data_IF_138640485869
#
_entry.id   IF_138640485869
#
_cell.length_a   1.000
_cell.length_b   1.000
_cell.length_c   1.000
_cell.angle_alpha   90.00
_cell.angle_beta   90.00
_cell.angle_gamma   90.00
#
_symmetry.space_group_name_H-M   'P 1'
#
loop_
_entity.id
_entity.type
_entity.pdbx_description
1 polymer ?
#
# COMPACT_ATOMS: atom_id res chain seq x y z
N UNK A 1 -20.28 2.46 -14.78
CA UNK A 1 -19.20 3.15 -14.22
C UNK A 1 -18.59 4.03 -15.36
N UNK A 2 -18.59 5.58 -15.31
CA UNK A 2 -18.22 6.39 -16.41
C UNK A 2 -16.42 6.79 -15.45
N UNK A 3 -15.55 6.83 -16.70
CA UNK A 3 -14.27 7.04 -15.84
C UNK A 3 -13.82 9.00 -16.38
N UNK A 4 -14.08 9.68 -15.50
CA UNK A 4 -13.39 11.34 -15.77
C UNK A 4 -12.41 10.71 -15.93
N UNK A 5 -11.39 10.66 -16.66
CA UNK A 5 -9.52 10.77 -16.47
C UNK A 5 -9.16 11.78 -16.44
N UNK A 6 -8.16 12.66 -15.69
CA UNK A 6 -7.91 13.77 -15.81
C UNK A 6 -6.12 13.41 -15.78
N UNK A 7 -5.40 14.16 -17.09
CA UNK A 7 -4.48 13.96 -17.12
C UNK A 7 -3.41 14.73 -16.04
N UNK A 8 -2.42 13.52 -15.35
CA UNK A 8 -1.48 13.95 -14.85
C UNK A 8 -1.05 15.57 -14.68
N UNK A 9 -1.24 16.38 -13.76
CA UNK A 9 -0.21 17.68 -13.86
C UNK A 9 1.16 17.59 -12.87
N UNK A 10 2.23 17.99 -12.98
CA UNK A 10 3.40 18.17 -12.50
C UNK A 10 4.17 18.75 -12.77
N UNK A 11 5.79 18.70 -12.38
CA UNK A 11 6.78 19.51 -12.60
C UNK A 11 7.14 18.54 -14.06
N UNK A 12 8.09 19.19 -14.90
CA UNK A 12 8.55 19.15 -16.63
C UNK A 12 8.96 17.74 -16.44
N UNK A 13 10.05 16.78 -15.47
CA UNK A 13 10.24 15.73 -15.10
C UNK A 13 9.31 14.73 -15.12
N UNK A 14 8.13 14.87 -14.83
CA UNK A 14 7.36 14.04 -14.60
C UNK A 14 6.16 14.18 -16.22
N UNK A 15 6.36 15.17 -16.54
CA UNK A 15 5.31 15.33 -18.19
C UNK A 15 6.06 14.67 -19.42
N UNK A 16 7.47 14.89 -19.23
CA UNK A 16 8.23 14.29 -19.84
C UNK A 16 8.35 13.19 -19.76
N UNK A 17 8.23 12.04 -18.73
CA UNK A 17 8.30 10.78 -18.34
C UNK A 17 6.94 10.00 -19.20
N UNK A 18 5.77 10.97 -18.32
CA UNK A 18 4.73 10.22 -19.35
C UNK A 18 4.49 10.22 -20.77
N UNK A 19 5.38 11.16 -21.02
CA UNK A 19 5.48 11.77 -23.02
C UNK A 19 6.28 10.47 -23.60
N UNK A 20 6.83 10.03 -22.48
CA UNK A 20 8.56 8.88 -23.11
C UNK A 20 9.29 9.85 -23.63
N UNK A 21 9.75 11.04 -22.98
CA UNK A 21 10.60 11.64 -24.19
C UNK A 21 12.39 11.09 -23.65
N UNK A 22 13.03 10.91 -24.59
CA UNK A 22 14.40 10.12 -25.00
C UNK A 22 15.33 10.83 -23.57
N UNK A 23 15.08 11.91 -23.44
CA UNK A 23 16.16 12.90 -22.37
C UNK A 23 15.51 12.44 -20.82
N UNK A 24 14.33 11.52 -20.99
CA UNK A 24 14.38 11.72 -18.87
C UNK A 24 14.34 9.96 -19.11
N UNK A 25 14.62 8.89 -20.32
CA UNK A 25 15.15 7.49 -20.42
C UNK A 25 16.18 7.31 -19.42
N UNK A 26 17.28 8.72 -19.48
CA UNK A 26 18.85 8.27 -18.49
C UNK A 26 18.49 8.07 -17.00
N UNK A 27 17.32 8.68 -16.80
CA UNK A 27 16.87 9.16 -15.27
C UNK A 27 15.94 7.58 -14.66
N UNK A 28 15.48 6.96 -15.58
CA UNK A 28 14.14 6.04 -15.17
C UNK A 28 14.57 4.60 -15.81
N UNK A 29 15.40 4.76 -16.43
CA UNK A 29 16.27 3.40 -17.38
C UNK A 29 15.62 2.77 -18.39
N UNK A 30 13.94 2.53 -17.55
CA UNK A 30 13.32 2.02 -18.76
C UNK A 30 11.61 2.16 -18.93
N UNK A 31 10.96 2.16 -19.82
CA UNK A 31 9.37 2.76 -19.92
C UNK A 31 8.22 1.67 -19.33
N UNK A 32 7.73 2.52 -18.48
CA UNK A 32 6.62 1.94 -18.32
C UNK A 32 5.50 1.46 -18.96
N UNK A 33 5.68 1.74 -20.54
CA UNK A 33 4.20 1.12 -21.53
C UNK A 33 5.18 0.50 -22.39
N UNK A 34 6.22 -0.12 -22.15
CA UNK A 34 6.71 -1.07 -22.91
C UNK A 34 6.56 -2.55 -22.12
N UNK A 35 6.33 -3.29 -22.92
CA UNK A 35 6.86 -4.76 -22.51
C UNK A 35 7.69 -5.22 -22.35
N UNK A 36 8.39 -5.26 -23.24
CA UNK A 36 9.69 -5.72 -24.15
C UNK A 36 10.97 -5.04 -22.93
N UNK A 37 10.55 -4.18 -22.38
CA UNK A 37 11.33 -3.90 -20.81
C UNK A 37 11.00 -4.29 -19.67
N UNK A 38 10.00 -4.67 -19.67
CA UNK A 38 9.44 -5.89 -18.78
C UNK A 38 9.88 -6.59 -18.63
N UNK A 39 10.13 -7.77 -19.79
CA UNK A 39 10.45 -8.63 -20.16
C UNK A 39 12.08 -8.74 -19.93
N UNK A 40 13.02 -7.39 -20.66
CA UNK A 40 14.37 -7.26 -20.04
C UNK A 40 14.65 -7.33 -18.87
N UNK A 41 13.23 -6.86 -17.66
CA UNK A 41 13.44 -6.73 -16.55
C UNK A 41 13.16 -8.05 -16.14
N UNK A 42 12.41 -8.85 -16.44
CA UNK A 42 12.24 -9.89 -15.97
C UNK A 42 13.44 -11.17 -16.38
N UNK A 43 14.31 -10.82 -17.48
CA UNK A 43 15.57 -11.22 -17.69
C UNK A 43 16.75 -11.15 -16.53
N UNK A 44 16.76 -9.71 -16.23
CA UNK A 44 17.55 -9.31 -15.30
C UNK A 44 17.53 -9.73 -13.50
N UNK A 45 16.42 -9.67 -13.59
CA UNK A 45 15.44 -10.50 -12.41
C UNK A 45 15.95 -12.11 -12.04
N UNK A 46 15.98 -12.98 -13.15
CA UNK A 46 15.96 -14.45 -13.33
C UNK A 46 17.63 -14.21 -12.99
N UNK A 47 18.60 -13.12 -13.99
CA UNK A 47 19.46 -13.55 -13.76
C UNK A 47 20.91 -13.29 -12.23
N UNK A 48 19.59 -12.65 -11.32
CA UNK A 48 19.88 -12.18 -10.34
C UNK A 48 19.18 -12.77 -9.10
N UNK A 49 18.57 -13.48 -9.08
CA UNK A 49 17.73 -14.16 -7.66
C UNK A 49 17.32 -15.65 -8.11
N UNK A 50 17.46 -16.61 -7.24
CA UNK A 50 17.10 -17.97 -7.92
C UNK A 50 16.17 -18.22 -6.51
N UNK A 51 16.12 -19.42 -6.35
CA UNK A 51 14.92 -20.36 -5.91
C UNK A 51 15.38 -19.60 -4.35
N UNK A 52 16.32 -19.57 -3.67
CA UNK A 52 16.82 -19.41 -2.37
C UNK A 52 16.04 -18.01 -1.66
N UNK A 53 16.50 -16.99 -2.61
CA UNK A 53 15.95 -15.78 -2.90
C UNK A 53 15.00 -15.15 -2.86
N UNK A 54 14.18 -16.40 -3.33
CA UNK A 54 12.46 -16.12 -3.49
C UNK A 54 12.11 -16.87 -2.39
N UNK A 55 12.41 -17.68 -1.57
CA UNK A 55 11.59 -18.61 -0.39
C UNK A 55 12.18 -17.20 0.73
N UNK A 56 13.76 -16.78 1.05
CA UNK A 56 13.39 -15.52 1.26
C UNK A 56 12.24 -14.76 1.20
N UNK A 57 12.23 -13.71 0.42
CA UNK A 57 11.36 -13.03 -0.01
C UNK A 57 9.87 -13.50 0.33
N UNK A 58 9.44 -14.92 -0.12
CA UNK A 58 8.31 -15.31 0.77
C UNK A 58 8.09 -15.45 1.84
N UNK A 59 9.21 -15.79 2.48
CA UNK A 59 9.00 -15.75 4.14
C UNK A 59 8.64 -13.96 4.54
N UNK A 60 9.12 -13.42 3.98
CA UNK A 60 8.98 -11.87 4.53
C UNK A 60 7.74 -11.32 4.32
N UNK A 61 6.82 -11.85 3.14
CA UNK A 61 5.45 -11.55 3.36
C UNK A 61 4.66 -11.82 3.93
N UNK A 62 3.40 -10.88 4.48
CA UNK A 62 2.26 -11.21 4.87
C UNK A 62 1.13 -11.21 4.14
N UNK A 63 0.81 -12.55 4.38
CA UNK A 63 -0.35 -12.48 3.66
C UNK A 63 -1.88 -12.32 4.28
N UNK A 64 -2.45 -11.24 3.49
CA UNK A 64 -3.68 -11.01 4.34
C UNK A 64 -4.92 -11.93 4.21
N UNK A 65 -6.19 -12.44 4.80
CA UNK A 65 -6.68 -13.09 5.19
C UNK A 65 -7.40 -12.90 4.11
N UNK A 66 -8.35 -14.15 3.34
CA UNK A 66 -8.63 -14.13 2.11
C UNK A 66 -7.88 -14.39 0.87
N UNK A 67 -6.84 -14.37 1.15
CA UNK A 67 -5.67 -14.39 -0.17
C UNK A 67 -5.09 -15.79 -0.39
N UNK A 68 -4.64 -15.84 -1.58
CA UNK A 68 -4.44 -17.54 -1.91
C UNK A 68 -2.94 -17.78 -1.47
N UNK A 69 -2.50 -18.21 -0.48
CA UNK A 69 -1.03 -18.71 -0.28
C UNK A 69 -0.74 -19.50 -0.85
N UNK A 70 -0.97 -20.74 -1.86
CA UNK A 70 -0.18 -21.41 -2.48
C UNK A 70 0.47 -20.55 -3.32
N UNK A 71 -0.12 -18.99 -4.09
CA UNK A 71 0.70 -18.39 -4.81
C UNK A 71 1.86 -18.04 -4.83
N UNK A 72 2.40 -18.24 -3.56
CA UNK A 72 3.85 -17.49 -3.14
C UNK A 72 4.34 -18.97 -3.24
N UNK A 73 4.18 -20.05 -3.04
CA UNK A 73 4.69 -21.16 -3.29
C UNK A 73 4.64 -21.62 -4.86
N UNK A 74 3.95 -21.32 -6.00
CA UNK A 74 4.14 -20.90 -7.02
C UNK A 74 5.22 -19.75 -7.38
N UNK A 75 5.05 -18.79 -7.21
CA UNK A 75 6.11 -18.02 -7.10
C UNK A 75 7.63 -18.45 -6.90
N UNK A 76 8.17 -18.96 -5.64
CA UNK A 76 9.21 -19.72 -5.68
C UNK A 76 9.28 -21.06 -6.85
N UNK A 77 8.92 -21.66 -7.32
CA UNK A 77 8.53 -22.80 -7.88
C UNK A 77 9.21 -22.64 -9.36
N UNK A 78 8.32 -21.72 -9.72
CA UNK A 78 8.52 -21.03 -11.18
C UNK A 78 8.92 -19.82 -11.29
N UNK A 79 9.54 -19.77 -10.09
CA UNK A 79 10.92 -18.28 -10.39
C UNK A 79 9.97 -17.06 -10.79
N UNK A 80 8.98 -17.03 -9.98
CA UNK A 80 7.81 -15.54 -10.33
C UNK A 80 8.53 -14.08 -10.48
N UNK A 81 7.70 -13.32 -10.00
CA UNK A 81 8.19 -12.01 -10.09
C UNK A 81 7.14 -10.95 -9.18
N UNK A 82 7.48 -10.04 -8.61
CA UNK A 82 6.99 -9.00 -7.33
C UNK A 82 6.65 -7.66 -8.46
N UNK A 83 5.38 -7.38 -8.15
CA UNK A 83 5.13 -5.99 -8.18
C UNK A 83 4.85 -4.97 -6.84
N UNK A 84 5.76 -4.44 -7.23
CA UNK A 84 6.00 -3.68 -6.00
C UNK A 84 5.61 -2.19 -5.58
N UNK A 85 4.97 -1.47 -4.61
CA UNK A 85 4.49 -0.10 -4.48
C UNK A 85 4.48 -0.25 -2.93
N UNK A 86 4.47 1.45 -2.37
CA UNK A 86 4.17 1.25 -1.10
C UNK A 86 3.85 2.94 -0.68
N UNK A 87 3.46 2.99 0.55
CA UNK A 87 3.62 4.14 1.23
C UNK A 87 3.47 4.12 2.44
N UNK A 88 3.97 5.40 3.67
CA UNK A 88 3.54 5.27 4.73
C UNK A 88 2.73 5.14 5.33
N UNK A 89 2.23 4.55 6.14
CA UNK A 89 1.07 3.93 6.85
C UNK A 89 0.13 5.25 7.27
N UNK A 90 -1.26 6.32 6.34
CA UNK A 90 -1.50 6.62 6.89
C UNK A 90 -3.18 6.25 7.80
N UNK A 91 -3.25 7.42 8.79
CA UNK A 91 -4.50 6.90 9.38
C UNK A 91 -5.72 6.80 8.87
N UNK A 92 -6.28 5.54 9.25
CA UNK A 92 -7.27 5.43 8.62
C UNK A 92 -7.75 5.11 6.64
N UNK A 93 -6.33 4.77 6.20
CA UNK A 93 -6.02 4.63 5.15
C UNK A 93 -5.63 5.38 4.74
N UNK A 94 -5.37 7.03 5.09
CA UNK A 94 -4.91 8.15 4.56
C UNK A 94 -5.70 8.20 3.26
N UNK A 95 -5.02 9.26 2.46
CA UNK A 95 -5.26 9.61 0.94
C UNK A 95 -5.62 8.69 0.44
N UNK A 96 -6.89 8.46 -0.68
CA UNK A 96 -7.04 7.56 -1.29
C UNK A 96 -6.38 7.19 -2.66
N UNK A 97 -5.10 7.57 -2.86
CA UNK A 97 -3.70 7.49 -3.81
C UNK A 97 -3.15 6.33 -2.93
N UNK A 98 -3.07 5.96 -1.56
CA UNK A 98 -3.05 4.37 -1.23
C UNK A 98 -3.48 3.62 -1.43
N UNK A 99 -5.05 3.65 -1.80
CA UNK A 99 -5.85 2.24 -2.53
C UNK A 99 -5.31 2.03 -4.18
N UNK A 100 -5.42 3.72 -4.55
CA UNK A 100 -5.16 3.66 -5.97
C UNK A 100 -3.97 2.89 -6.53
N UNK A 101 -2.59 3.11 -5.87
CA UNK A 101 -1.07 2.26 -5.86
C UNK A 101 -1.57 0.90 -6.16
N UNK A 102 -1.82 0.14 -4.45
CA UNK A 102 -1.88 -1.00 -4.45
C UNK A 102 -3.13 -1.91 -5.46
N UNK A 103 -4.11 -0.74 -6.14
CA UNK A 103 -5.03 -1.22 -7.12
C UNK A 103 -4.07 -1.54 -8.36
N UNK A 104 -3.03 -0.46 -8.65
CA UNK A 104 -2.63 -0.53 -10.13
C UNK A 104 -1.40 -1.83 -9.87
N UNK A 105 -0.77 -2.13 -8.54
CA UNK A 105 0.20 -2.34 -8.57
C UNK A 105 -0.76 -4.25 -8.95
N UNK A 106 -1.40 -4.35 -8.36
CA UNK A 106 -2.39 -5.39 -8.34
C UNK A 106 -3.01 -5.66 -9.79
N UNK A 107 -3.52 -4.92 -10.67
CA UNK A 107 -3.51 -5.03 -11.98
C UNK A 107 -2.42 -5.10 -12.99
N UNK A 108 -1.26 -4.58 -12.62
CA UNK A 108 0.01 -4.36 -13.33
C UNK A 108 0.65 -5.89 -13.11
N UNK A 109 0.26 -6.49 -11.67
CA UNK A 109 1.06 -7.66 -11.46
C UNK A 109 -0.34 -9.08 -12.55
N UNK A 110 -1.53 -8.75 -12.57
CA UNK A 110 -2.10 -9.49 -13.14
C UNK A 110 -1.51 -9.70 -15.18
N UNK A 111 -1.55 -8.56 -15.39
CA UNK A 111 -1.46 -7.95 -16.86
C UNK A 111 -0.02 -8.85 -17.48
N UNK A 112 1.31 -8.63 -16.40
CA UNK A 112 2.66 -9.36 -16.33
C UNK A 112 2.77 -10.46 -16.14
N UNK A 113 1.72 -11.33 -15.33
CA UNK A 113 1.82 -12.74 -15.18
C UNK A 113 0.82 -13.31 -16.51
N UNK A 114 0.11 -12.75 -17.16
CA UNK A 114 -0.50 -13.16 -18.80
C UNK A 114 0.72 -13.32 -19.56
N UNK A 115 1.09 -12.06 -19.42
CA UNK A 115 2.65 -11.73 -20.49
C UNK A 115 3.72 -11.84 -20.33
N UNK A 116 3.82 -12.73 -19.19
CA UNK A 116 5.18 -13.23 -19.15
C UNK A 116 5.57 -14.34 -18.63
N UNK A 117 4.44 -15.29 -18.26
CA UNK A 117 3.72 -16.64 -18.06
C UNK A 117 4.29 -17.54 -16.66
N UNK A 118 4.38 -16.24 -16.24
CA UNK A 118 4.98 -16.98 -14.68
C UNK A 118 4.14 -16.21 -13.57
N UNK A 119 4.31 -16.21 -12.33
CA UNK A 119 3.26 -16.04 -11.30
C UNK A 119 3.86 -14.72 -11.01
N UNK A 120 3.20 -13.44 -10.79
CA UNK A 120 3.43 -12.57 -10.56
C UNK A 120 2.37 -11.91 -9.15
N UNK A 121 3.55 -11.43 -7.91
CA UNK A 121 3.08 -11.05 -6.67
C UNK A 121 2.50 -10.03 -6.40
N UNK A 122 1.92 -9.12 -6.47
CA UNK A 122 1.29 -7.43 -6.33
C UNK A 122 2.15 -7.38 -4.97
N UNK A 123 3.13 -6.49 -4.33
CA UNK A 123 3.11 -6.25 -2.87
C UNK A 123 2.93 -5.08 -2.75
N UNK A 124 2.49 -4.51 -1.45
CA UNK A 124 2.17 -3.14 -1.03
C UNK A 124 3.57 -3.09 0.06
N UNK A 125 4.58 -2.22 0.19
CA UNK A 125 5.19 -2.29 1.26
C UNK A 125 4.53 -0.72 1.84
N UNK A 126 4.40 -0.87 3.62
CA UNK A 126 3.95 -0.04 4.51
C UNK A 126 5.28 0.71 5.21
N UNK A 127 5.17 1.57 4.24
CA UNK A 127 6.77 2.27 5.42
C UNK A 127 6.76 3.11 6.57
N UNK A 128 6.48 2.02 7.44
CA UNK A 128 6.58 2.37 8.40
C UNK A 128 7.55 2.96 9.60
N UNK A 129 8.75 2.67 9.13
CA UNK A 129 10.37 2.96 9.51
C UNK A 129 10.27 4.44 9.24
N UNK A 130 9.57 5.31 8.08
CA UNK A 130 9.65 6.60 8.18
C UNK A 130 9.12 7.45 9.45
N UNK A 131 9.82 8.49 9.70
CA UNK A 131 9.82 9.83 10.67
C UNK A 131 8.71 10.75 10.52
N UNK A 132 8.08 10.85 9.33
CA UNK A 132 7.19 12.07 9.02
C UNK A 132 6.12 11.16 9.71
N UNK A 133 5.88 11.74 11.13
CA UNK A 133 4.64 12.01 11.83
C UNK A 133 2.88 12.35 11.27
N UNK A 134 3.49 13.68 10.92
CA UNK A 134 2.31 14.80 10.19
C UNK A 134 1.86 14.63 9.06
N UNK A 135 2.68 13.63 8.13
CA UNK A 135 2.17 12.78 7.32
C UNK A 135 1.22 11.71 7.45
N UNK A 136 1.63 11.41 8.21
CA UNK A 136 0.96 9.94 8.76
C UNK A 136 -0.43 10.36 9.63
N UNK A 137 -0.63 11.11 10.70
CA UNK A 137 -1.31 10.77 11.42
C UNK A 137 -2.95 12.08 11.21
N UNK A 138 -3.14 11.87 10.19
CA UNK A 138 -4.67 12.51 9.60
C UNK A 138 -4.96 11.78 8.61
N UNK A 139 -6.18 11.76 8.26
CA UNK A 139 -7.37 11.57 6.92
C UNK A 139 -8.08 12.66 6.95
N UNK A 140 -8.97 13.45 6.03
CA UNK A 140 -10.13 13.44 5.66
C UNK A 140 -11.09 13.39 5.30
N UNK A 141 -11.98 13.73 5.24
CA UNK A 141 -13.30 12.63 4.87
C UNK A 141 -14.38 13.67 4.58
N UNK A 142 -15.26 12.96 3.82
CA UNK A 142 -16.69 14.13 3.81
C UNK A 142 -17.48 13.22 4.65
N UNK A 143 -18.08 13.61 5.53
CA UNK A 143 -19.21 13.64 6.63
C UNK A 143 -20.44 13.76 5.38
N UNK A 144 -21.26 12.98 6.32
CA UNK A 144 -22.76 13.16 5.83
C UNK A 144 -23.43 13.96 5.72
N UNK A 145 -22.93 14.95 6.31
CA UNK A 145 -23.42 16.63 6.22
C UNK A 145 -22.81 17.06 5.20
N UNK A 146 -22.04 16.49 4.37
CA UNK A 146 -21.50 17.26 3.05
C UNK A 146 -20.49 18.24 3.29
N UNK A 147 -19.49 17.79 4.58
CA UNK A 147 -18.39 18.61 4.79
C UNK A 147 -17.11 17.87 4.81
N UNK A 148 -16.33 18.69 4.70
CA UNK A 148 -15.17 18.32 4.84
C UNK A 148 -14.40 18.41 6.05
N UNK A 149 -13.88 17.07 6.75
CA UNK A 149 -13.96 16.88 8.34
C UNK A 149 -12.11 16.02 8.34
N UNK A 150 -11.32 16.71 9.18
CA UNK A 150 -10.39 16.35 9.28
C UNK A 150 -10.09 15.63 10.48
N UNK A 151 -10.01 14.52 10.69
CA UNK A 151 -9.59 13.61 11.77
C UNK A 151 -7.81 13.41 11.74
N UNK A 152 -7.26 13.73 13.09
CA UNK A 152 -6.25 13.79 13.81
C UNK A 152 -5.86 13.05 14.89
N UNK A 153 -4.73 12.27 15.25
CA UNK A 153 -4.04 11.85 16.30
C UNK A 153 -3.01 12.60 16.86
N UNK A 154 -2.98 13.07 17.92
CA UNK A 154 -1.61 14.15 18.34
C UNK A 154 -0.70 12.62 18.78
N UNK A 155 0.59 13.03 19.11
CA UNK A 155 1.51 12.82 19.44
C UNK A 155 1.88 12.81 21.16
N UNK A 156 1.78 11.46 22.09
CA UNK A 156 1.58 11.35 23.14
C UNK A 156 3.17 11.72 23.37
N UNK A 157 3.57 12.76 23.25
CA UNK A 157 5.20 12.87 23.56
C UNK A 157 6.06 12.21 23.50
N UNK A 158 7.37 13.64 22.70
CA UNK A 158 8.90 12.83 22.54
C UNK A 158 9.35 13.95 22.00
N UNK A 159 10.23 14.43 22.43
CA UNK A 159 11.48 15.30 21.88
C UNK A 159 12.33 15.14 20.87
N UNK A 160 12.13 13.46 20.65
CA UNK A 160 12.74 12.47 19.29
C UNK A 160 11.84 12.47 18.76
N UNK A 161 11.75 12.24 17.21
CA UNK A 161 11.01 12.00 16.32
C UNK A 161 11.43 10.29 15.66
N UNK A 162 10.76 9.47 16.69
CA UNK A 162 10.63 8.17 15.87
C UNK A 162 9.97 7.64 14.80
N UNK A 163 10.66 6.68 14.37
CA UNK A 163 9.86 5.83 12.99
C UNK A 163 8.55 5.57 13.74
N UNK A 164 7.44 5.74 12.55
CA UNK A 164 6.20 5.33 13.10
C UNK A 164 5.41 4.69 13.52
N UNK A 165 6.35 3.22 13.57
CA UNK A 165 6.02 2.00 14.15
C UNK A 165 6.32 2.07 15.60
N UNK A 166 6.86 2.59 15.69
CA UNK A 166 6.74 3.55 17.52
C UNK A 166 6.77 3.83 18.47
N UNK A 167 5.79 5.02 17.54
CA UNK A 167 4.41 6.02 18.41
C UNK A 167 3.82 5.05 18.53
N UNK A 168 3.28 5.52 20.38
CA UNK A 168 2.22 4.93 21.09
C UNK A 168 0.90 6.03 20.90
N UNK A 169 -0.48 6.05 20.20
CA UNK A 169 -1.36 7.16 20.23
C UNK A 169 -2.52 7.17 21.27
N UNK A 170 -1.73 5.66 22.81
CA UNK A 170 -2.64 6.50 23.47
C UNK A 170 -4.43 5.41 23.55
N UNK A 171 -5.00 6.26 24.43
CA UNK A 171 -6.60 5.89 24.60
C UNK A 171 -7.24 7.05 23.62
N UNK A 172 -6.80 8.27 23.60
CA UNK A 172 -7.47 8.94 22.75
C UNK A 172 -7.54 9.43 21.16
N UNK A 173 -7.06 7.64 21.05
CA UNK A 173 -7.15 7.32 19.66
C UNK A 173 -8.46 7.07 19.42
N UNK A 174 -9.01 6.20 20.37
CA UNK A 174 -10.44 5.64 20.24
C UNK A 174 -11.51 7.08 20.17
N UNK A 175 -11.30 7.80 20.75
CA UNK A 175 -12.35 9.33 20.42
C UNK A 175 -12.59 9.67 18.94
N UNK A 176 -11.21 9.92 18.19
CA UNK A 176 -11.17 10.03 16.97
C UNK A 176 -11.65 8.89 16.30
N UNK A 177 -11.37 7.85 16.11
CA UNK A 177 -12.30 6.54 15.52
C UNK A 177 -13.60 6.77 15.46
N UNK A 178 -13.89 6.78 16.49
CA UNK A 178 -15.44 7.03 16.83
C UNK A 178 -16.00 8.24 16.58
N UNK A 179 -15.42 9.51 16.48
CA UNK A 179 -15.75 10.57 15.61
C UNK A 179 -15.94 9.79 13.78
N UNK A 180 -14.60 9.35 13.70
CA UNK A 180 -14.48 9.03 12.17
C UNK A 180 -16.00 8.21 11.61
N UNK A 181 -15.85 7.33 12.40
CA UNK A 181 -17.56 6.40 12.61
C UNK A 181 -18.86 6.95 12.35
N UNK A 182 -18.97 8.30 13.42
CA UNK A 182 -20.03 8.75 13.16
C UNK A 182 -20.07 9.98 12.09
N UNK A 183 -19.40 9.86 11.31
CA UNK A 183 -19.18 11.29 10.21
C UNK A 183 -19.44 10.10 9.23
N UNK A 184 -19.69 8.48 9.19
CA UNK A 184 -19.97 7.49 8.00
C UNK A 184 -21.83 7.77 7.90
N UNK A 185 -21.90 7.42 6.55
CA UNK A 185 -23.00 7.06 6.15
C UNK A 185 -23.78 6.23 6.67
N UNK A 186 -25.08 6.07 7.27
CA UNK A 186 -25.26 4.88 7.92
C UNK A 186 -26.34 3.80 6.39
N UNK A 187 -25.57 2.36 6.13
CA UNK A 187 -25.72 1.86 4.94
C UNK A 187 -26.28 0.40 5.08
N UNK A 188 -26.33 -0.34 4.16
CA UNK A 188 -26.26 -1.73 4.80
C UNK A 188 -24.49 -2.46 4.66
N UNK A 189 -24.05 -1.94 4.39
CA UNK A 189 -22.37 -1.90 4.41
C UNK A 189 -21.53 -1.68 5.66
N UNK A 190 -22.17 -0.77 6.76
CA UNK A 190 -21.39 0.07 7.26
C UNK A 190 -21.50 -0.87 8.94
N UNK A 191 -21.87 -2.01 9.08
CA UNK A 191 -21.40 -2.90 10.39
C UNK A 191 -20.33 -3.66 9.99
N UNK A 192 -19.98 -4.03 8.54
CA UNK A 192 -18.64 -4.63 8.13
C UNK A 192 -17.25 -3.89 8.58
N UNK A 193 -17.66 -2.43 7.53
CA UNK A 193 -16.86 -1.68 7.69
C UNK A 193 -16.16 -1.30 9.20
N UNK A 194 -17.50 -1.32 9.71
CA UNK A 194 -16.76 -0.44 11.28
C UNK A 194 -15.94 -1.40 12.02
N UNK A 195 -16.45 -2.51 11.95
CA UNK A 195 -15.30 -3.48 12.79
C UNK A 195 -14.72 -3.79 11.98
N UNK A 196 -14.44 -3.74 10.60
CA UNK A 196 -13.22 -3.70 10.05
C UNK A 196 -11.52 -2.46 10.87
N UNK A 197 -12.71 -1.19 10.73
CA UNK A 197 -11.94 -0.14 11.38
C UNK A 197 -11.75 -0.28 12.90
N UNK A 198 -12.89 -0.95 13.86
CA UNK A 198 -12.42 -0.77 15.10
C UNK A 198 -11.29 -2.31 15.29
N UNK A 199 -11.37 -3.07 14.29
CA UNK A 199 -10.57 -4.55 14.49
C UNK A 199 -8.95 -4.04 13.92
N UNK A 200 -8.91 -2.65 13.37
CA UNK A 200 -7.16 -2.44 13.05
C UNK A 200 -6.91 -1.09 13.96
N UNK A 201 -7.69 -0.57 14.76
CA UNK A 201 -7.50 0.66 15.92
C UNK A 201 -7.76 0.38 17.36
N UNK A 202 -6.74 0.75 17.76
CA UNK A 202 -7.04 0.35 19.64
C UNK A 202 -5.50 0.62 20.56
N UNK A 203 -5.86 0.81 21.50
CA UNK A 203 -4.65 1.60 22.61
C UNK A 203 -3.71 0.67 22.88
N UNK A 204 -3.88 -0.43 22.37
CA UNK A 204 -2.46 -1.45 21.94
C UNK A 204 -2.01 -1.55 20.72
N UNK A 205 -2.43 -1.12 19.70
CA UNK A 205 -2.41 -1.19 18.37
C UNK A 205 -1.01 -0.24 17.93
N UNK A 206 -0.24 -0.54 16.81
CA UNK A 206 0.67 0.04 16.15
C UNK A 206 0.14 1.00 14.86
N UNK A 207 0.62 1.89 15.06
CA UNK A 207 0.01 2.46 13.61
C UNK A 207 1.18 1.69 12.35
N UNK A 208 1.90 0.87 12.59
CA UNK A 208 2.39 0.20 11.47
C UNK A 208 0.83 -0.73 10.82
N UNK A 209 -0.15 -0.97 11.81
CA UNK A 209 -1.60 -1.90 11.76
C UNK A 209 -2.45 -0.65 11.16
N UNK A 210 -2.00 0.04 10.61
CA UNK A 210 -3.36 0.78 9.90
C UNK A 210 -3.71 0.94 8.51
N UNK A 211 -2.75 0.45 7.82
CA UNK A 211 -2.73 -0.14 6.28
C UNK A 211 -3.17 -1.84 6.76
N UNK A 212 -3.19 -2.55 7.71
CA UNK A 212 -3.37 -3.60 8.28
C UNK A 212 -4.96 -4.12 8.49
N UNK A 213 -5.26 -4.68 7.51
CA UNK A 213 -5.99 -6.00 8.25
C UNK A 213 -5.61 -6.97 9.61
N UNK A 214 -6.58 -6.93 10.45
CA UNK A 214 -6.47 -7.49 12.04
C UNK A 214 -5.50 -9.42 11.27
N UNK A 215 -3.82 -8.89 11.75
CA UNK A 215 -3.38 -10.17 11.90
C UNK A 215 -2.02 -10.35 12.81
N UNK A 216 -1.91 -10.75 13.87
CA UNK A 216 -0.97 -10.77 14.68
C UNK A 216 0.83 -11.27 14.64
N UNK A 217 1.22 -9.58 13.74
CA UNK A 217 2.59 -9.67 13.84
C UNK A 217 3.78 -8.92 13.03
N UNK A 218 5.14 -8.84 13.64
CA UNK A 218 6.24 -8.35 12.73
C UNK A 218 6.19 -6.77 12.67
N UNK A 219 7.04 -5.96 12.46
CA UNK A 219 7.86 -4.91 12.21
C UNK A 219 8.36 -5.04 10.85
N UNK A 220 7.99 -4.17 10.00
CA UNK A 220 8.35 -4.73 8.65
C UNK A 220 7.04 -5.33 7.73
N UNK A 221 6.22 -4.37 7.33
CA UNK A 221 4.60 -5.09 7.02
C UNK A 221 5.08 -5.07 5.13
N UNK A 222 5.40 -6.26 4.62
CA UNK A 222 4.88 -6.54 3.40
C UNK A 222 3.97 -6.77 2.79
N UNK A 223 3.08 -6.22 2.66
CA UNK A 223 1.51 -6.95 2.54
C UNK A 223 1.16 -7.27 1.28
N UNK A 224 0.65 -8.83 0.34
CA UNK A 224 0.34 -9.14 -0.25
C UNK A 224 -1.15 -8.99 -0.64
N UNK A 225 -1.39 -8.58 -2.03
CA UNK A 225 -2.86 -8.31 -2.49
C UNK A 225 -3.75 -9.52 -3.57
N UNK A 226 -4.40 -10.17 -3.19
CA UNK A 226 -4.89 -10.68 -3.81
C UNK A 226 -6.87 -10.83 -3.88
N UNK A 227 -7.58 -10.50 -4.84
CA UNK A 227 -8.81 -11.02 -4.90
C UNK A 227 -9.10 -11.64 -4.03
#
# INVERSE_FOLDING_TARGET
MEFIVGYPKGPSLVRDYLAGKEQVADFFGRSFSSLEDFRSKATEVDGRFGRAERELAAQAVLVPPGADETRLEAFVEKGGYMVTTGQQPGLLGGPLYNIYKALTAARLAGVLEERLGKPVIPLFWVSSEDHDWDEANHTEIIGADNKLHRIELEKLHSEANPAIHRIQIGSAAQYRIDEFIQLLPDTDFSSEYIKLILGSFGPKKNPSRWLSFPSPGAVRTFRYFLH
#
